data_IF_780928038327
#
_entry.id   IF_780928038327
#
_cell.length_a   1.000
_cell.length_b   1.000
_cell.length_c   1.000
_cell.angle_alpha   90.00
_cell.angle_beta   90.00
_cell.angle_gamma   90.00
#
_symmetry.space_group_name_H-M   'P 1'
#
loop_
_entity.id
_entity.type
_entity.pdbx_description
1 polymer ?
#
# COMPACT_ATOMS: atom_id res chain seq x y z
N UNK A 1 -3.57 18.00 -13.88
CA UNK A 1 -2.90 18.34 -13.09
C UNK A 1 -3.58 18.34 -11.48
N UNK A 2 -3.79 17.84 -10.61
CA UNK A 2 -4.60 17.81 -9.11
C UNK A 2 -3.91 18.37 -8.33
N UNK A 3 -4.59 19.49 -7.26
CA UNK A 3 -3.69 19.81 -6.21
C UNK A 3 -4.96 20.04 -4.81
N UNK A 4 -4.48 19.67 -4.09
CA UNK A 4 -5.33 19.65 -2.72
C UNK A 4 -6.02 21.04 -2.72
N UNK A 5 -5.62 22.16 -2.83
CA UNK A 5 -6.67 23.35 -2.64
C UNK A 5 -6.37 24.59 -3.99
N UNK A 6 -7.01 25.18 -3.58
CA UNK A 6 -6.99 26.23 -4.91
C UNK A 6 -6.04 27.37 -5.51
N UNK A 7 -5.14 27.90 -3.95
CA UNK A 7 -4.19 28.48 -4.37
C UNK A 7 -2.92 27.83 -5.41
N UNK A 8 -2.74 26.59 -4.82
CA UNK A 8 -1.79 25.81 -5.23
C UNK A 8 -2.52 25.56 -7.22
N UNK A 9 -3.69 25.01 -6.78
CA UNK A 9 -4.25 25.40 -8.44
C UNK A 9 -3.85 26.62 -9.55
N UNK A 10 -4.27 27.60 -8.94
CA UNK A 10 -3.61 28.87 -9.33
C UNK A 10 -2.43 28.94 -9.43
N UNK A 11 -1.39 28.69 -8.21
CA UNK A 11 -0.06 28.97 -8.85
C UNK A 11 0.62 28.02 -9.47
N UNK A 12 0.08 27.31 -9.54
CA UNK A 12 0.58 26.02 -10.68
C UNK A 12 0.07 26.39 -12.33
N UNK A 13 -1.53 26.77 -12.39
CA UNK A 13 -1.58 27.40 -13.38
C UNK A 13 -1.14 28.23 -14.25
N UNK A 14 -0.74 29.34 -13.42
CA UNK A 14 0.18 30.85 -13.94
C UNK A 14 1.40 30.33 -13.94
N UNK A 15 2.02 29.23 -13.77
CA UNK A 15 3.68 28.82 -13.95
C UNK A 15 2.94 28.03 -15.13
N UNK A 16 2.21 27.76 -15.80
CA UNK A 16 2.11 26.45 -16.98
C UNK A 16 2.16 27.58 -18.01
N UNK A 17 1.37 29.10 -17.99
CA UNK A 17 0.70 30.05 -18.79
C UNK A 17 2.25 30.63 -18.84
N UNK A 18 3.18 30.58 -17.72
CA UNK A 18 3.86 30.96 -18.57
C UNK A 18 5.56 30.04 -18.77
N UNK A 19 5.12 28.73 -18.42
CA UNK A 19 6.03 27.77 -19.44
C UNK A 19 5.84 27.72 -20.62
N UNK A 20 4.44 27.92 -21.17
CA UNK A 20 4.06 27.97 -22.67
C UNK A 20 4.81 29.19 -23.64
N UNK A 21 5.09 30.17 -22.89
CA UNK A 21 5.83 31.33 -23.61
C UNK A 21 6.71 31.22 -24.16
N UNK A 22 7.55 30.07 -23.17
CA UNK A 22 9.21 30.12 -22.76
C UNK A 22 9.93 28.76 -23.74
N UNK A 23 8.29 27.76 -23.39
CA UNK A 23 8.80 26.34 -23.84
C UNK A 23 8.37 25.46 -25.18
N UNK A 24 8.82 25.78 -26.19
CA UNK A 24 8.25 25.89 -27.60
C UNK A 24 7.37 23.61 -26.98
N UNK A 25 7.56 22.69 -26.53
CA UNK A 25 7.21 21.97 -26.45
C UNK A 25 6.05 21.32 -25.60
N UNK A 26 6.05 22.74 -24.60
CA UNK A 26 5.15 22.75 -23.82
C UNK A 26 3.86 23.33 -24.22
N UNK A 27 4.29 24.45 -25.20
CA UNK A 27 2.84 24.88 -25.94
C UNK A 27 2.42 24.00 -27.23
N UNK A 28 3.39 23.01 -27.66
CA UNK A 28 3.03 22.16 -28.98
C UNK A 28 1.83 21.40 -28.21
N UNK A 29 2.59 20.87 -27.03
CA UNK A 29 1.81 20.13 -26.28
C UNK A 29 0.30 20.42 -25.62
N UNK A 30 0.02 21.24 -25.03
CA UNK A 30 -1.19 21.99 -25.34
C UNK A 30 -1.98 22.36 -26.73
N UNK A 31 -1.65 22.93 -27.53
CA UNK A 31 -2.38 22.99 -28.87
C UNK A 31 -3.00 21.44 -28.93
N UNK A 32 -1.90 20.25 -29.17
CA UNK A 32 -2.26 19.28 -29.20
C UNK A 32 -3.59 18.71 -28.70
N UNK A 33 -3.72 19.40 -27.34
CA UNK A 33 -4.70 18.46 -26.56
C UNK A 33 -5.79 19.42 -26.86
N UNK A 34 -5.88 21.22 -27.03
CA UNK A 34 -6.58 21.88 -26.57
C UNK A 34 -8.06 21.82 -27.23
N UNK A 35 -8.36 21.09 -28.53
CA UNK A 35 -9.66 21.32 -29.11
C UNK A 35 -9.93 19.57 -29.09
N UNK A 36 -9.36 18.99 -28.05
CA UNK A 36 -10.07 17.28 -27.98
C UNK A 36 -10.77 17.10 -26.74
N UNK A 37 -11.50 15.98 -26.42
CA UNK A 37 -12.64 15.81 -24.87
C UNK A 37 -11.29 15.84 -23.86
N UNK A 38 -10.21 15.72 -23.95
CA UNK A 38 -8.92 15.85 -22.78
C UNK A 38 -8.32 16.85 -23.06
N UNK A 39 -8.70 17.74 -22.43
CA UNK A 39 -7.67 19.13 -22.65
C UNK A 39 -6.74 18.82 -21.21
N UNK A 40 -5.46 19.63 -21.44
CA UNK A 40 -4.50 19.37 -20.14
C UNK A 40 -4.93 20.30 -19.24
N UNK A 41 -5.28 20.02 -17.89
CA UNK A 41 -6.00 20.73 -16.73
C UNK A 41 -5.08 20.80 -16.03
N UNK A 42 -5.47 22.34 -14.91
CA UNK A 42 -5.02 22.46 -13.31
C UNK A 42 -6.31 22.63 -12.94
N UNK A 43 -6.42 21.34 -11.72
CA UNK A 43 -7.87 21.98 -11.11
C UNK A 43 -7.45 21.88 -9.30
N UNK A 44 -8.22 21.83 -8.68
CA UNK A 44 -7.94 21.16 -6.60
C UNK A 44 -9.03 20.11 -6.93
N UNK A 45 -8.56 19.15 -5.83
CA UNK A 45 -9.38 18.21 -5.32
C UNK A 45 -10.46 18.13 -5.37
N UNK A 46 -11.15 19.49 -4.71
CA UNK A 46 -13.18 19.52 -5.12
C UNK A 46 -13.69 19.98 -6.58
N UNK A 47 -12.47 20.37 -7.37
CA UNK A 47 -13.28 20.75 -8.68
C UNK A 47 -12.75 19.75 -9.73
N UNK A 48 -12.55 18.42 -9.33
CA UNK A 48 -11.94 17.06 -10.06
C UNK A 48 -13.26 16.21 -10.28
N UNK A 49 -13.95 15.77 -11.32
CA UNK A 49 -15.12 15.60 -11.13
C UNK A 49 -15.22 14.89 -12.82
N UNK A 50 -15.42 13.12 -13.24
CA UNK A 50 -15.51 13.09 -14.16
C UNK A 50 -14.28 13.18 -15.13
N UNK A 51 -13.06 13.94 -14.70
CA UNK A 51 -11.70 14.30 -15.23
C UNK A 51 -10.83 13.16 -15.53
N UNK A 52 -10.64 12.47 -16.15
CA UNK A 52 -9.98 11.13 -16.52
C UNK A 52 -8.88 11.43 -17.40
N UNK A 53 -7.47 11.03 -17.11
CA UNK A 53 -6.63 10.91 -17.73
C UNK A 53 -5.52 9.60 -18.13
N UNK A 54 -4.69 9.43 -19.21
CA UNK A 54 -3.64 8.56 -18.90
C UNK A 54 -2.93 8.96 -17.43
N UNK A 55 -2.51 9.88 -17.62
CA UNK A 55 -1.81 10.10 -16.57
C UNK A 55 -2.01 11.33 -15.58
N UNK A 56 -1.99 11.30 -14.36
CA UNK A 56 -2.47 12.29 -13.63
C UNK A 56 -0.92 12.93 -12.39
N UNK A 57 -1.02 13.97 -12.58
CA UNK A 57 -0.11 14.36 -11.57
C UNK A 57 -0.86 14.71 -10.63
N UNK A 58 -0.06 14.48 -8.97
CA UNK A 58 -0.89 15.05 -7.58
C UNK A 58 0.23 15.58 -6.87
N UNK A 59 -0.32 17.12 -6.63
CA UNK A 59 0.71 18.06 -5.78
C UNK A 59 -0.18 17.89 -3.92
N UNK A 60 0.76 17.21 -3.05
CA UNK A 60 -0.10 17.41 -2.05
C UNK A 60 -0.14 18.58 -1.16
N UNK A 61 0.49 19.16 -1.66
CA UNK A 61 1.02 20.84 -0.72
C UNK A 61 1.29 20.71 0.34
N UNK A 62 0.85 19.59 1.46
CA UNK A 62 1.50 19.74 2.90
C UNK A 62 3.03 19.26 2.95
N UNK A 63 3.70 19.64 4.28
CA UNK A 63 4.72 19.74 4.53
C UNK A 63 5.04 20.60 5.78
N UNK A 64 6.10 20.45 6.43
CA UNK A 64 6.84 21.60 7.18
C UNK A 64 7.35 22.96 6.68
N UNK A 65 6.80 24.02 7.68
CA UNK A 65 6.74 25.34 7.08
C UNK A 65 8.36 25.65 6.86
N UNK A 66 9.52 24.68 7.62
CA UNK A 66 10.74 24.99 7.52
C UNK A 66 11.38 23.81 7.37
N UNK A 67 12.63 23.69 6.74
CA UNK A 67 12.89 21.82 6.44
C UNK A 67 13.70 21.47 7.50
N UNK A 68 13.02 20.43 7.37
CA UNK A 68 12.74 19.00 9.00
C UNK A 68 12.36 19.70 10.16
N UNK A 69 11.31 20.71 9.62
CA UNK A 69 10.39 21.05 10.74
C UNK A 69 9.38 20.09 11.08
N UNK A 70 8.43 20.14 11.71
CA UNK A 70 6.95 18.94 12.13
C UNK A 70 6.14 19.61 10.77
N UNK A 71 5.59 18.49 10.32
CA UNK A 71 4.25 19.00 9.68
C UNK A 71 2.92 19.31 10.02
N UNK A 72 2.31 20.29 9.83
CA UNK A 72 1.18 20.37 10.41
C UNK A 72 0.19 19.70 10.29
N UNK A 73 -0.64 19.05 11.35
CA UNK A 73 -1.56 18.13 11.12
C UNK A 73 -3.14 18.83 10.61
N UNK A 74 -2.95 20.03 9.91
CA UNK A 74 -4.20 20.70 9.14
C UNK A 74 -4.46 20.28 7.63
N UNK A 75 -5.20 19.32 7.33
CA UNK A 75 -5.26 18.73 6.16
C UNK A 75 -6.40 19.12 4.90
N UNK A 76 -7.10 20.77 4.96
CA UNK A 76 -7.97 21.48 4.97
C UNK A 76 -9.05 20.33 4.60
N UNK A 77 -9.09 20.52 2.57
CA UNK A 77 -10.76 19.87 2.46
C UNK A 77 -10.65 18.36 3.12
N UNK A 78 -9.49 17.74 3.11
CA UNK A 78 -9.44 15.87 3.40
C UNK A 78 -10.09 15.58 4.85
N UNK A 79 -9.60 16.95 6.08
CA UNK A 79 -10.60 16.74 7.31
C UNK A 79 -11.77 16.03 6.97
N UNK A 80 -12.94 17.13 6.29
CA UNK A 80 -13.93 17.15 6.44
C UNK A 80 -14.70 15.90 6.11
N UNK A 81 -15.83 15.28 6.76
CA UNK A 81 -16.31 14.20 6.18
C UNK A 81 -16.61 13.29 5.24
N UNK A 82 -16.61 14.48 4.19
CA UNK A 82 -16.34 13.61 2.89
C UNK A 82 -14.97 13.44 1.84
N UNK A 83 -14.26 14.01 2.86
CA UNK A 83 -12.38 13.89 2.67
C UNK A 83 -12.02 12.80 1.93
N UNK A 84 -12.39 11.62 2.50
CA UNK A 84 -12.12 10.08 1.63
C UNK A 84 -12.43 9.91 0.56
N UNK A 85 -14.19 10.42 0.20
CA UNK A 85 -14.41 10.21 -1.08
C UNK A 85 -13.90 10.96 -2.19
N UNK A 86 -13.45 12.32 -1.82
CA UNK A 86 -12.83 12.87 -2.32
C UNK A 86 -11.59 12.54 -2.69
N UNK A 87 -10.76 11.88 -1.86
CA UNK A 87 -9.35 11.30 -2.07
C UNK A 87 -9.65 9.97 -3.26
N UNK A 88 -10.53 9.10 -3.02
CA UNK A 88 -10.87 8.12 -3.71
C UNK A 88 -11.14 8.55 -5.02
N UNK A 89 -11.76 9.49 -5.24
CA UNK A 89 -12.29 9.96 -6.61
C UNK A 89 -10.97 10.64 -7.19
N UNK A 90 -9.85 11.41 -6.73
CA UNK A 90 -8.53 11.56 -7.13
C UNK A 90 -7.64 10.20 -7.14
N UNK A 91 -7.54 9.27 -6.48
CA UNK A 91 -6.61 8.36 -6.91
C UNK A 91 -7.30 7.32 -8.36
N UNK A 92 -8.60 7.72 -8.82
CA UNK A 92 -8.84 6.98 -9.21
C UNK A 92 -9.11 7.64 -10.64
N UNK A 93 -8.20 8.96 -11.01
CA UNK A 93 -8.66 9.45 -12.10
C UNK A 93 -7.34 8.89 -13.20
N UNK A 94 -6.82 8.51 -13.08
CA UNK A 94 -5.37 8.20 -13.62
C UNK A 94 -5.52 6.38 -13.85
N UNK A 95 -5.60 6.60 -15.60
CA UNK A 95 -5.86 5.15 -15.86
C UNK A 95 -4.57 4.44 -16.04
N UNK A 96 -3.86 4.93 -16.69
CA UNK A 96 -2.20 4.00 -16.51
C UNK A 96 -1.38 4.56 -15.50
N UNK A 97 -1.22 5.89 -14.72
CA UNK A 97 -0.04 6.28 -13.78
C UNK A 97 -0.73 7.73 -13.16
N UNK A 98 -0.26 7.37 -11.70
CA UNK A 98 -0.31 8.93 -10.76
C UNK A 98 1.72 9.41 -10.58
N UNK A 99 2.01 10.34 -10.49
CA UNK A 99 3.08 11.27 -9.93
C UNK A 99 2.40 12.09 -8.95
N UNK A 100 2.60 11.28 -7.60
CA UNK A 100 2.41 12.28 -6.48
C UNK A 100 3.64 12.48 -6.10
N UNK A 101 3.44 13.69 -5.74
CA UNK A 101 4.54 15.17 -5.39
C UNK A 101 3.92 15.89 -3.70
N UNK A 102 5.26 14.89 -3.27
CA UNK A 102 4.46 15.41 -1.35
C UNK A 102 5.67 16.22 -0.97
N UNK A 103 5.77 17.13 -0.01
CA UNK A 103 6.87 17.57 0.91
C UNK A 103 7.12 16.95 2.61
N UNK A 104 6.46 15.51 2.38
CA UNK A 104 6.02 14.71 3.66
C UNK A 104 5.88 13.38 3.27
N UNK A 105 6.06 12.39 4.76
CA UNK A 105 5.92 10.99 4.24
C UNK A 105 4.39 10.84 5.13
N UNK A 106 3.99 9.40 5.01
CA UNK A 106 3.21 8.75 6.20
C UNK A 106 3.76 8.76 7.17
N UNK A 107 4.67 8.97 7.69
CA UNK A 107 4.90 9.11 9.47
C UNK A 107 5.14 10.03 9.96
N UNK A 108 5.10 11.61 9.16
CA UNK A 108 4.52 12.49 9.71
C UNK A 108 3.10 12.80 9.72
N UNK A 109 2.00 11.98 9.30
CA UNK A 109 1.05 12.02 9.45
C UNK A 109 0.12 12.09 10.98
N UNK A 110 0.10 11.62 11.90
CA UNK A 110 -0.46 11.81 13.08
C UNK A 110 -1.72 11.21 13.44
N UNK A 111 -2.22 10.08 13.42
CA UNK A 111 -3.53 9.12 13.61
C UNK A 111 -4.16 8.59 14.52
N UNK A 112 -4.77 9.13 15.03
CA UNK A 112 -5.88 8.46 16.35
C UNK A 112 -7.23 7.91 16.02
N UNK A 113 -7.72 7.49 16.88
CA UNK A 113 -9.54 6.85 16.73
C UNK A 113 -10.26 7.82 16.35
N UNK A 114 -10.00 9.45 17.04
CA UNK A 114 -11.06 10.59 16.52
C UNK A 114 -10.57 10.97 15.36
N UNK A 115 -9.09 10.61 14.48
CA UNK A 115 -8.78 11.05 12.83
C UNK A 115 -10.20 10.48 12.16
N UNK A 116 -10.52 11.37 11.23
CA UNK A 116 -11.19 11.64 10.09
C UNK A 116 -10.41 10.38 8.96
N UNK A 117 -11.79 9.74 8.47
CA UNK A 117 -11.18 9.02 7.75
C UNK A 117 -10.22 8.97 6.72
N UNK A 118 -10.61 10.71 6.27
CA UNK A 118 -9.83 11.22 4.82
C UNK A 118 -8.57 11.22 5.43
N UNK A 119 -8.17 11.60 6.37
CA UNK A 119 -6.98 11.75 7.24
C UNK A 119 -5.98 10.71 7.23
N UNK A 120 -6.88 8.82 7.61
CA UNK A 120 -6.47 8.04 7.54
C UNK A 120 -6.37 7.43 5.90
N UNK A 121 -6.94 7.62 4.89
CA UNK A 121 -7.07 7.18 3.60
C UNK A 121 -5.78 8.10 3.36
N UNK A 122 -5.25 9.42 3.61
CA UNK A 122 -4.06 10.04 2.94
C UNK A 122 -2.71 9.47 3.51
N UNK A 123 -2.48 9.09 4.79
CA UNK A 123 -1.93 8.31 5.52
C UNK A 123 -1.12 7.04 4.54
N UNK A 124 -2.00 6.18 4.62
CA UNK A 124 -2.27 5.14 3.62
C UNK A 124 -1.90 4.85 2.20
N UNK A 125 -2.22 6.07 1.84
CA UNK A 125 -1.87 6.20 0.32
C UNK A 125 -0.43 6.72 0.01
N UNK A 126 0.10 7.56 1.02
CA UNK A 126 1.78 7.96 0.77
C UNK A 126 2.48 6.87 1.56
N UNK A 127 1.96 6.27 2.38
CA UNK A 127 2.94 4.76 2.67
C UNK A 127 2.74 3.96 1.51
N UNK A 128 1.66 3.50 1.08
CA UNK A 128 1.71 3.18 -0.52
C UNK A 128 2.53 3.51 -1.24
N UNK A 129 2.63 4.99 -2.04
CA UNK A 129 3.25 5.35 -2.73
C UNK A 129 4.39 5.35 -2.86
N UNK A 130 4.98 5.36 -1.49
CA UNK A 130 6.21 5.32 -1.35
C UNK A 130 6.90 3.75 -0.63
N UNK A 131 6.04 3.06 -0.95
CA UNK A 131 6.79 1.46 -0.65
C UNK A 131 6.43 0.56 -1.98
N UNK A 132 5.30 1.05 -2.59
CA UNK A 132 4.49 -0.14 -3.38
C UNK A 132 3.68 -1.15 -2.29
N UNK A 133 3.31 -0.85 -1.52
CA UNK A 133 3.04 -1.90 -0.23
C UNK A 133 1.99 -1.01 0.34
N UNK A 134 0.93 -2.05 -0.05
CA UNK A 134 -0.69 -1.02 0.78
C UNK A 134 -0.76 -1.43 1.86
N UNK A 135 -0.67 -0.98 2.71
CA UNK A 135 -0.43 -0.92 4.43
C UNK A 135 -1.74 -0.86 4.92
N UNK A 136 -2.45 -2.51 4.85
CA UNK A 136 -3.85 -2.40 5.77
C UNK A 136 -3.86 -1.79 7.44
N UNK A 137 -4.64 -0.93 7.44
CA UNK A 137 -4.57 -0.49 9.10
C UNK A 137 -5.82 -1.14 9.49
N UNK A 138 -6.12 -1.98 8.61
CA UNK A 138 -7.31 -3.49 9.34
C UNK A 138 -6.77 -4.63 9.22
N UNK A 139 -6.20 -5.56 9.65
CA UNK A 139 -7.03 -6.86 9.81
C UNK A 139 -8.45 -7.03 9.75
N UNK A 140 -8.59 -7.17 8.49
CA UNK A 140 -10.01 -7.62 8.26
C UNK A 140 -9.88 -9.36 8.17
N UNK A 141 -9.86 -9.18 9.83
CA UNK A 141 -10.17 -10.96 9.73
C UNK A 141 -11.93 -10.95 8.92
N UNK A 142 -11.80 -11.79 7.74
CA UNK A 142 -12.68 -11.90 7.31
C UNK A 142 -13.46 -13.14 7.59
N UNK A 143 -15.35 -13.42 7.67
CA UNK A 143 -15.59 -14.90 7.15
C UNK A 143 -15.21 -15.58 6.63
N UNK A 144 -14.49 -17.01 7.24
CA UNK A 144 -14.51 -18.00 6.06
C UNK A 144 -15.24 -17.90 5.00
N UNK A 145 -15.06 -17.99 3.54
CA UNK A 145 -16.09 -18.20 1.71
C UNK A 145 -16.66 -19.60 1.98
N UNK A 146 -15.93 -20.69 2.97
CA UNK A 146 -16.44 -22.27 2.78
C UNK A 146 -16.18 -23.02 4.19
N UNK A 147 -17.14 -23.83 4.12
CA UNK A 147 -16.99 -24.90 5.46
C UNK A 147 -15.58 -25.94 5.21
N UNK A 148 -15.02 -26.42 4.07
CA UNK A 148 -13.98 -26.52 3.24
C UNK A 148 -12.56 -25.73 4.31
N UNK A 149 -12.56 -24.61 4.16
CA UNK A 149 -11.43 -23.48 4.91
C UNK A 149 -11.77 -23.62 6.29
N UNK A 150 -12.63 -23.65 6.74
CA UNK A 150 -12.96 -23.90 8.35
C UNK A 150 -12.23 -25.08 8.38
N UNK A 151 -12.63 -26.14 8.25
CA UNK A 151 -11.96 -27.83 8.33
C UNK A 151 -10.20 -27.48 7.93
N UNK A 152 -9.89 -26.65 7.39
CA UNK A 152 -8.16 -26.79 6.95
C UNK A 152 -7.98 -26.01 8.11
N UNK A 153 -8.44 -24.44 8.33
CA UNK A 153 -8.02 -23.96 9.37
C UNK A 153 -7.86 -24.65 11.14
N UNK A 154 -9.29 -25.27 10.91
CA UNK A 154 -9.20 -26.14 12.45
C UNK A 154 -8.57 -27.46 12.45
N UNK A 155 -8.21 -27.81 11.10
CA UNK A 155 -6.96 -29.41 11.56
C UNK A 155 -5.40 -28.18 12.11
N UNK A 156 -5.03 -26.98 11.07
CA UNK A 156 -4.00 -26.11 11.76
C UNK A 156 -3.89 -26.03 13.12
N UNK A 157 -4.97 -25.46 13.71
CA UNK A 157 -4.91 -24.66 14.81
C UNK A 157 -4.70 -25.83 15.95
N UNK A 158 -5.19 -27.40 15.50
CA UNK A 158 -5.35 -28.90 16.52
C UNK A 158 -3.12 -28.73 16.18
N UNK A 159 -2.81 -28.54 15.43
CA UNK A 159 -1.69 -28.35 15.36
C UNK A 159 -0.51 -28.04 15.69
N UNK A 160 -1.34 -26.87 16.68
CA UNK A 160 -0.53 -25.26 17.30
C UNK A 160 -0.13 -24.51 16.51
N UNK A 161 -0.81 -24.16 15.05
CA UNK A 161 -0.92 -23.38 14.50
C UNK A 161 -1.64 -22.02 14.48
N UNK A 162 -1.54 -21.18 14.60
CA UNK A 162 -2.22 -19.82 14.68
C UNK A 162 -2.79 -19.24 13.24
N UNK A 163 -3.79 -19.45 12.76
CA UNK A 163 -4.62 -19.12 11.62
C UNK A 163 -5.76 -18.31 11.39
N UNK A 164 -5.87 -17.41 10.50
CA UNK A 164 -6.42 -16.25 10.49
C UNK A 164 -7.20 -16.22 8.77
N UNK A 165 -8.24 -16.05 8.84
CA UNK A 165 -8.65 -16.12 7.75
C UNK A 165 -9.26 -15.53 7.11
N UNK A 166 -9.07 -14.87 5.36
CA UNK A 166 -9.31 -13.93 4.40
C UNK A 166 -8.45 -12.62 4.77
N UNK A 167 -7.05 -12.90 4.43
CA UNK A 167 -6.05 -12.53 4.56
C UNK A 167 -5.96 -11.82 3.29
N UNK A 168 -5.92 -10.51 3.44
CA UNK A 168 -5.44 -9.36 2.13
C UNK A 168 -6.08 -7.89 2.52
N UNK A 169 -5.55 -7.30 1.19
CA UNK A 169 -6.41 -6.04 0.69
C UNK A 169 -6.88 -5.85 -0.97
N UNK A 170 -7.66 -4.74 -1.32
CA UNK A 170 -7.94 -4.51 -2.30
C UNK A 170 -8.17 -5.32 -3.33
N UNK A 171 -9.22 -7.12 -3.16
CA UNK A 171 -9.78 -7.51 -4.18
C UNK A 171 -8.89 -8.81 -4.45
N UNK A 172 -8.11 -8.62 -3.68
CA UNK A 172 -6.83 -9.98 -3.59
C UNK A 172 -7.21 -10.69 -1.84
N UNK A 173 -7.90 -12.03 -1.77
CA UNK A 173 -7.80 -12.59 -0.44
C UNK A 173 -7.06 -13.96 -1.04
N UNK A 174 -6.79 -14.14 0.26
CA UNK A 174 -5.75 -15.45 0.87
C UNK A 174 -6.71 -15.89 2.00
N UNK A 175 -7.13 -17.40 1.64
CA UNK A 175 -8.21 -17.88 2.22
C UNK A 175 -7.85 -18.20 3.64
N UNK A 176 -6.71 -18.49 3.94
CA UNK A 176 -5.65 -19.06 5.47
C UNK A 176 -4.55 -18.26 5.07
N UNK A 177 -4.51 -17.44 5.99
CA UNK A 177 -2.98 -16.92 6.88
C UNK A 177 -2.56 -17.92 7.96
N UNK A 178 -0.95 -18.10 7.91
CA UNK A 178 -0.66 -18.70 9.10
C UNK A 178 0.27 -17.63 9.75
N UNK A 179 -0.12 -17.44 10.93
CA UNK A 179 0.58 -16.55 11.75
C UNK A 179 2.29 -16.72 12.11
N UNK A 180 2.90 -15.91 12.22
CA UNK A 180 4.43 -16.22 13.28
C UNK A 180 4.93 -14.73 13.56
N UNK A 181 4.93 -14.51 14.59
CA UNK A 181 5.49 -13.38 15.15
C UNK A 181 6.31 -12.47 15.26
N UNK A 182 8.04 -13.00 14.07
CA UNK A 182 9.00 -12.76 13.62
C UNK A 182 8.69 -12.59 12.33
N UNK A 183 7.59 -13.02 11.70
CA UNK A 183 7.81 -12.49 9.97
C UNK A 183 6.97 -11.09 9.91
N UNK A 184 7.90 -10.39 9.02
CA UNK A 184 7.96 -8.70 8.47
C UNK A 184 6.29 -8.34 8.71
N UNK A 185 5.00 -9.49 8.13
CA UNK A 185 3.72 -9.25 8.03
C UNK A 185 2.74 -9.97 8.83
N UNK A 186 3.55 -10.35 10.17
CA UNK A 186 2.71 -11.18 11.07
C UNK A 186 2.34 -12.80 10.61
N UNK A 187 2.83 -13.31 8.89
CA UNK A 187 2.42 -14.19 8.68
C UNK A 187 3.76 -15.25 8.01
N UNK A 188 3.74 -16.82 8.03
CA UNK A 188 4.92 -17.09 7.37
C UNK A 188 4.32 -18.03 6.09
N UNK A 189 2.94 -18.04 5.42
CA UNK A 189 2.37 -18.91 4.17
C UNK A 189 1.00 -18.27 4.40
N UNK A 190 0.70 -18.26 3.05
CA UNK A 190 -0.96 -18.52 2.70
C UNK A 190 -1.23 -19.69 1.91
N UNK A 191 -2.55 -20.23 2.37
CA UNK A 191 -3.06 -21.32 2.12
C UNK A 191 -4.48 -20.28 1.03
N UNK A 192 -4.06 -21.70 -0.30
CA UNK A 192 -5.20 -21.15 -0.98
C UNK A 192 -6.23 -22.26 -0.86
N UNK A 193 -7.61 -22.46 -0.74
CA UNK A 193 -8.30 -23.77 -0.55
C UNK A 193 -9.19 -23.41 -2.32
N UNK A 194 -9.30 -24.76 -2.65
CA UNK A 194 -10.00 -24.94 -4.09
C UNK A 194 -11.65 -24.73 -3.18
N UNK A 195 -11.94 -23.45 -3.23
CA UNK A 195 -14.06 -23.73 -2.87
C UNK A 195 -14.43 -24.32 -4.50
N UNK A 196 -16.08 -24.35 -3.87
CA UNK A 196 -16.62 -25.24 -5.37
C UNK A 196 -17.48 -24.22 -6.23
N UNK A 197 -16.51 -23.03 -6.11
CA UNK A 197 -16.94 -21.69 -6.97
C UNK A 197 -15.76 -21.57 -8.81
N UNK A 198 -14.89 -21.99 -8.01
CA UNK A 198 -14.04 -21.73 -9.30
C UNK A 198 -13.81 -22.40 -10.44
N UNK A 199 -14.94 -22.63 -11.70
CA UNK A 199 -15.02 -23.54 -12.62
C UNK A 199 -15.95 -22.76 -13.61
N UNK A 200 -15.92 -21.66 -13.95
CA UNK A 200 -16.15 -21.26 -15.09
C UNK A 200 -15.39 -19.91 -15.73
N UNK A 201 -14.30 -19.69 -16.47
CA UNK A 201 -14.08 -18.50 -17.35
C UNK A 201 -12.48 -18.55 -17.84
N UNK A 202 -12.31 -18.69 -19.38
CA UNK A 202 -11.07 -18.42 -19.93
C UNK A 202 -10.24 -17.26 -19.23
N UNK A 203 -10.85 -16.52 -18.49
CA UNK A 203 -10.42 -15.26 -18.29
C UNK A 203 -10.00 -15.02 -16.43
N UNK A 204 -10.06 -16.55 -15.93
CA UNK A 204 -9.42 -17.12 -14.51
C UNK A 204 -8.39 -17.95 -14.60
N UNK A 205 -7.65 -18.55 -15.30
CA UNK A 205 -6.43 -18.56 -15.74
C UNK A 205 -5.27 -17.78 -16.21
N UNK A 206 -5.22 -16.59 -16.65
CA UNK A 206 -4.57 -15.00 -16.70
C UNK A 206 -4.32 -14.28 -15.56
N UNK A 207 -5.52 -14.49 -14.64
CA UNK A 207 -5.48 -13.53 -13.59
C UNK A 207 -5.00 -14.80 -12.05
N UNK A 208 -4.97 -16.03 -11.99
CA UNK A 208 -3.90 -16.76 -11.55
C UNK A 208 -2.63 -17.09 -11.73
N UNK A 209 -2.10 -16.70 -12.76
CA UNK A 209 -0.48 -16.49 -12.84
C UNK A 209 0.20 -15.17 -12.43
N UNK A 210 -0.88 -13.97 -12.68
CA UNK A 210 -0.55 -12.84 -12.46
C UNK A 210 -0.65 -12.45 -11.16
N UNK A 211 -1.65 -13.16 -10.36
CA UNK A 211 -2.49 -13.60 -8.75
C UNK A 211 -1.17 -14.35 -8.18
N UNK A 212 -0.27 -15.35 -8.64
CA UNK A 212 0.21 -15.97 -8.03
C UNK A 212 1.64 -15.52 -8.41
N UNK A 213 2.34 -14.56 -9.28
CA UNK A 213 2.91 -13.67 -9.25
C UNK A 213 3.44 -12.69 -8.44
N UNK A 214 2.31 -11.65 -8.25
CA UNK A 214 1.98 -10.43 -7.52
C UNK A 214 2.09 -10.97 -6.15
N UNK A 215 1.79 -12.19 -5.20
CA UNK A 215 1.61 -12.76 -4.11
C UNK A 215 3.56 -13.39 -3.49
N UNK A 216 3.85 -13.85 -5.07
CA UNK A 216 5.40 -14.50 -4.11
C UNK A 216 6.44 -13.04 -4.70
N UNK A 217 5.98 -11.94 -5.98
CA UNK A 217 6.67 -10.38 -5.38
C UNK A 217 6.36 -9.71 -4.04
N UNK A 218 5.09 -10.03 -3.24
CA UNK A 218 5.07 -10.10 -2.03
C UNK A 218 5.88 -10.28 -1.18
N UNK A 219 6.40 -11.47 -1.21
CA UNK A 219 7.19 -12.61 -0.09
C UNK A 219 5.92 -13.39 0.30
N UNK A 220 5.11 -13.21 -0.01
CA UNK A 220 4.44 -14.87 0.67
C UNK A 220 4.71 -15.58 -0.11
N UNK A 221 4.94 -17.39 0.46
CA UNK A 221 4.83 -18.43 0.41
C UNK A 221 3.26 -19.08 0.55
N UNK A 222 2.91 -18.94 -1.05
CA UNK A 222 1.47 -19.72 -1.25
C UNK A 222 1.35 -21.31 -1.04
N UNK A 223 0.64 -21.86 -0.26
CA UNK A 223 0.17 -23.18 -0.12
C UNK A 223 -1.37 -23.93 -0.82
N UNK A 224 -1.11 -24.42 -2.09
CA UNK A 224 -2.65 -24.71 -2.13
C UNK A 224 -3.08 -25.77 -1.85
N UNK A 225 -4.42 -26.40 -1.62
CA UNK A 225 -5.37 -27.17 -0.84
C UNK A 225 -6.08 -27.55 -1.90
N UNK A 226 -5.97 -28.64 -2.29
CA UNK A 226 -7.31 -29.12 -2.85
C UNK A 226 -8.33 -29.76 -2.13
N UNK A 227 -9.77 -29.24 -2.50
CA UNK A 227 -10.52 -30.02 -1.31
C UNK A 227 -11.01 -31.43 -1.97
N UNK A 228 -10.89 -32.01 -3.35
CA UNK A 228 -10.66 -33.38 -3.77
C UNK A 228 -10.35 -34.25 -2.94
N UNK A 229 -8.93 -33.79 -3.14
CA UNK A 229 -7.53 -34.59 -2.15
C UNK A 229 -7.94 -34.64 -1.01
N UNK A 230 -8.25 -33.14 -0.15
CA UNK A 230 -8.14 -33.26 1.25
C UNK A 230 -9.79 -34.16 1.75
N UNK A 231 -10.82 -34.69 0.93
CA UNK A 231 -11.69 -34.90 1.01
C UNK A 231 -11.87 -36.67 0.57
N UNK A 232 -10.43 -37.15 -0.05
CA UNK A 232 -10.09 -38.20 -0.52
C UNK A 232 -9.41 -39.07 1.06
N UNK A 233 -7.98 -38.02 1.63
CA UNK A 233 -7.14 -38.60 2.64
C UNK A 233 -7.14 -37.09 3.14
N UNK A 234 -7.93 -36.98 4.41
CA UNK A 234 -7.86 -35.26 5.03
C UNK A 234 -6.72 -35.25 6.07
N UNK A 235 -6.15 -36.62 7.03
CA UNK A 235 -5.07 -36.79 7.48
C UNK A 235 -3.63 -36.96 7.04
N UNK A 236 -3.32 -37.20 5.93
CA UNK A 236 -2.28 -37.04 4.89
C UNK A 236 -2.04 -35.89 4.33
N UNK A 237 -3.44 -34.85 3.35
CA UNK A 237 -2.99 -33.69 3.31
C UNK A 237 -2.66 -32.88 4.18
N UNK A 238 -3.38 -32.83 5.24
CA UNK A 238 -2.94 -32.08 6.95
C UNK A 238 -1.44 -32.68 7.16
N UNK A 239 -1.25 -33.67 7.33
CA UNK A 239 0.62 -34.38 7.30
C UNK A 239 1.51 -33.45 6.79
N UNK A 240 1.06 -33.62 5.08
CA UNK A 240 2.05 -32.74 4.14
C UNK A 240 1.80 -31.07 4.68
N UNK A 241 0.87 -30.58 4.65
CA UNK A 241 0.62 -29.41 5.01
C UNK A 241 1.32 -28.87 6.27
N UNK A 242 1.50 -29.54 7.15
CA UNK A 242 1.91 -28.97 8.65
C UNK A 242 3.84 -29.30 8.30
N UNK A 243 3.84 -30.53 7.00
CA UNK A 243 5.41 -30.91 7.16
C UNK A 243 6.47 -29.41 6.23
N UNK A 244 5.20 -29.03 5.12
CA UNK A 244 5.75 -27.84 4.63
C UNK A 244 5.48 -26.75 5.55
N UNK A 245 4.78 -26.05 6.14
CA UNK A 245 5.05 -24.78 7.29
C UNK A 245 5.61 -25.29 8.53
N UNK A 246 6.07 -26.22 8.64
CA UNK A 246 7.33 -27.03 9.53
C UNK A 246 8.66 -26.14 9.06
N UNK A 247 8.71 -26.51 7.71
CA UNK A 247 10.06 -26.71 6.92
C UNK A 247 10.64 -25.14 6.95
N UNK A 248 9.00 -24.24 6.56
CA UNK A 248 9.03 -22.68 6.28
C UNK A 248 9.54 -22.07 7.13
N UNK A 249 8.78 -22.23 8.57
CA UNK A 249 9.27 -21.85 9.86
C UNK A 249 10.92 -22.14 10.61
N UNK A 250 11.48 -23.24 10.34
CA UNK A 250 12.47 -23.87 10.58
C UNK A 250 13.79 -22.94 9.52
N UNK A 251 13.37 -22.58 8.18
CA UNK A 251 14.36 -22.39 7.11
C UNK A 251 14.17 -20.69 7.73
N UNK A 252 13.03 -19.69 8.14
CA UNK A 252 12.46 -18.54 8.69
C UNK A 252 13.25 -18.12 9.68
N UNK A 253 13.44 -19.01 10.98
CA UNK A 253 14.42 -18.98 12.39
C UNK A 253 15.55 -19.40 11.67
N UNK A 254 16.04 -19.95 10.70
CA UNK A 254 17.56 -19.90 10.26
C UNK A 254 18.04 -18.51 10.04
N UNK A 255 17.27 -18.15 8.80
CA UNK A 255 17.60 -17.05 8.32
C UNK A 255 17.72 -15.75 9.29
N UNK A 256 16.38 -15.77 10.34
CA UNK A 256 16.64 -14.61 11.40
C UNK A 256 18.03 -14.66 12.51
N UNK A 257 18.18 -15.99 12.39
CA UNK A 257 19.36 -16.10 13.39
C UNK A 257 20.42 -15.65 12.44
N UNK A 258 20.81 -15.40 11.51
CA UNK A 258 22.13 -15.12 10.85
C UNK A 258 21.96 -13.64 10.56
N UNK A 259 20.91 -12.98 10.83
CA UNK A 259 21.20 -11.55 10.51
C UNK A 259 21.32 -10.12 11.26
N UNK A 260 21.34 -10.96 12.91
CA UNK A 260 21.94 -10.27 14.11
C UNK A 260 22.86 -9.42 13.87
N UNK A 261 23.11 -8.30 14.37
CA UNK A 261 24.61 -7.13 13.97
C UNK A 261 25.35 -7.81 15.18
N UNK A 262 26.52 -8.16 14.72
CA UNK A 262 27.67 -8.08 15.16
C UNK A 262 27.96 -6.84 16.05
N UNK A 263 27.82 -6.91 17.75
CA UNK A 263 28.25 -5.55 18.17
C UNK A 263 29.63 -4.52 17.55
N UNK A 264 28.90 -3.90 16.70
CA UNK A 264 29.93 -2.86 16.48
C UNK A 264 30.34 -1.87 17.68
N UNK A 265 31.65 -1.70 18.18
CA UNK A 265 32.20 -0.33 19.59
C UNK A 265 31.66 0.31 18.87
N UNK A 266 30.65 1.26 19.54
CA UNK A 266 30.28 3.10 19.88
C UNK A 266 32.08 3.16 20.02
N UNK A 267 32.73 3.95 18.68
CA UNK A 267 33.32 4.80 19.09
C UNK A 267 33.25 6.15 19.74
N UNK A 268 33.73 6.29 20.56
CA UNK A 268 33.49 8.11 21.06
C UNK A 268 34.25 8.72 20.00
N UNK A 269 32.93 9.57 19.54
CA UNK A 269 33.29 10.85 18.43
C UNK A 269 33.30 12.24 19.83
N UNK A 270 34.89 12.74 19.98
CA UNK A 270 34.90 13.77 20.93
C UNK A 270 34.70 14.94 20.18
N UNK A 271 34.02 15.54 21.68
CA UNK A 271 33.37 17.14 20.54
C UNK A 271 34.80 18.05 20.40
N UNK A 272 34.24 18.77 19.26
CA UNK A 272 34.77 20.33 19.28
C UNK A 272 34.72 21.33 20.36
N UNK A 273 35.62 21.84 20.36
CA UNK A 273 35.89 23.02 21.92
C UNK A 273 35.09 24.00 20.87
N UNK A 274 34.23 24.92 21.62
CA UNK A 274 33.65 25.98 21.52
C UNK A 274 34.65 27.54 21.01
N UNK A 275 34.68 28.30 20.12
CA UNK A 275 35.17 29.50 19.53
C UNK A 275 35.21 30.45 20.91
N UNK A 276 36.28 31.31 21.55
CA UNK A 276 36.38 31.83 22.04
C UNK A 276 35.26 33.33 21.78
N UNK A 277 34.51 33.94 22.55
CA UNK A 277 34.48 35.16 22.78
C UNK A 277 34.16 36.29 21.88
N UNK A 278 32.79 36.71 21.70
CA UNK A 278 33.02 37.77 21.06
C UNK A 278 32.52 39.01 22.49
N UNK A 279 33.01 39.84 22.85
CA UNK A 279 32.50 40.63 23.71
C UNK A 279 32.27 42.14 23.59
N UNK A 280 30.37 42.46 24.10
CA UNK A 280 30.50 43.42 24.51
C UNK A 280 29.09 43.59 25.47
#
# INVERSE_FOLDING_TARGET
>A
IVTMNVKQADFISDLWASTIRDNPAAREYEAKWADTISPFFVKNLENVQGDERDHIIISTVYGPQERGGPVAQRFGPIVQANGHRRLNVLFTRARERIDLFSSMTSSDIRTDERSSEGVRVLKDYLSYANTGILESSSQIEGEPDSDFEIAVAERLRQRGFITTHQVGASGFRIDIGVEHEKYPHGYVAGIECDGRAYHSSRSARDNDILRQELLENQGWTILRVWSTDWFANPDSETNKLVAKLSDLIRSANQKLASSRPSHTQFAEIKRPAAPDGIED
#
